data_IF_486514098766
#
_entry.id   IF_486514098766
#
_cell.length_a   1.000
_cell.length_b   1.000
_cell.length_c   1.000
_cell.angle_alpha   90.00
_cell.angle_beta   90.00
_cell.angle_gamma   90.00
#
_symmetry.space_group_name_H-M   'P 1'
#
loop_
_entity.id
_entity.type
_entity.pdbx_description
1 polymer ?
#
# COMPACT_ATOMS: atom_id res chain seq x y z
N UNK A 1 -13.91 -0.61 5.52
CA UNK A 1 -13.65 -1.16 4.07
C UNK A 1 -12.16 -0.94 4.87
N UNK A 2 -11.07 -2.24 4.70
CA UNK A 2 -9.82 -2.06 4.81
C UNK A 2 -8.59 -1.62 4.04
N UNK A 3 -8.25 -0.37 4.92
CA UNK A 3 -7.50 0.69 4.29
C UNK A 3 -5.67 0.02 3.89
N UNK A 4 -5.37 -0.80 5.49
CA UNK A 4 -4.32 -1.45 5.66
C UNK A 4 -4.17 -2.57 5.55
N UNK A 5 -3.22 -3.54 4.82
CA UNK A 5 -3.48 -5.29 4.26
C UNK A 5 -1.94 -5.08 4.47
N UNK A 6 -1.50 -6.40 5.59
CA UNK A 6 -0.44 -6.59 5.67
C UNK A 6 -0.21 -8.23 5.35
N UNK A 7 0.99 -8.60 4.44
CA UNK A 7 1.09 -10.04 3.99
C UNK A 7 2.89 -10.17 4.21
N UNK A 8 2.86 -11.44 5.27
CA UNK A 8 4.17 -11.84 5.48
C UNK A 8 4.18 -13.02 5.43
N UNK A 9 5.49 -13.93 5.39
CA UNK A 9 5.90 -15.17 5.29
C UNK A 9 7.89 -14.87 4.88
N UNK A 10 8.20 -15.98 5.16
CA UNK A 10 9.38 -16.16 4.89
C UNK A 10 9.96 -16.31 3.18
N UNK A 11 11.07 -16.19 3.50
CA UNK A 11 11.66 -15.42 1.56
C UNK A 11 10.99 -16.84 0.49
N UNK A 12 10.93 -16.04 -0.43
CA UNK A 12 10.40 -17.12 -1.69
C UNK A 12 8.87 -17.83 -1.53
N UNK A 13 8.13 -17.23 -0.46
CA UNK A 13 6.47 -17.51 -0.40
C UNK A 13 5.97 -17.15 -0.99
N UNK A 14 6.69 -16.13 -2.01
CA UNK A 14 5.63 -15.77 -2.89
C UNK A 14 4.29 -14.39 -2.25
N UNK A 15 5.04 -14.08 -1.45
CA UNK A 15 4.57 -12.49 -0.57
C UNK A 15 4.33 -11.20 -2.16
N UNK A 16 5.58 -10.90 -2.34
CA UNK A 16 5.37 -9.86 -3.87
C UNK A 16 4.17 -10.05 -4.82
N UNK A 17 4.39 -11.79 -4.95
CA UNK A 17 3.40 -12.13 -6.23
C UNK A 17 1.82 -12.15 -6.05
N UNK A 18 1.58 -12.21 -4.37
CA UNK A 18 0.06 -11.99 -3.72
C UNK A 18 -0.08 -10.36 -3.70
N UNK A 19 0.81 -9.86 -3.51
CA UNK A 19 0.71 -7.89 -3.50
C UNK A 19 0.57 -7.87 -4.70
N UNK A 20 1.18 -8.09 -5.49
CA UNK A 20 0.77 -7.62 -6.92
C UNK A 20 -0.53 -8.28 -7.74
N UNK A 21 -0.76 -9.14 -7.46
CA UNK A 21 -2.30 -10.19 -7.77
C UNK A 21 -3.29 -9.17 -7.00
N UNK A 22 -2.95 -8.95 -5.72
CA UNK A 22 -4.43 -8.16 -5.34
C UNK A 22 -4.55 -7.05 -5.85
N UNK A 23 -3.51 -6.57 -6.05
CA UNK A 23 -3.36 -5.11 -6.29
C UNK A 23 -4.58 -5.09 -8.08
N UNK A 24 -3.95 -5.62 -8.72
CA UNK A 24 -4.34 -5.84 -10.04
C UNK A 24 -5.74 -6.59 -10.34
N UNK A 25 -6.01 -7.30 -9.01
CA UNK A 25 -7.40 -8.09 -8.84
C UNK A 25 -8.34 -7.23 -8.39
N UNK A 26 -8.47 -5.93 -7.40
CA UNK A 26 -8.91 -5.51 -7.00
C UNK A 26 -9.11 -4.18 -7.58
N UNK A 27 -8.07 -3.43 -8.55
CA UNK A 27 -8.26 -2.52 -9.77
C UNK A 27 -9.04 -3.18 -10.83
N UNK A 28 -9.04 -4.26 -11.68
CA UNK A 28 -9.69 -4.55 -12.55
C UNK A 28 -11.25 -5.09 -11.83
N UNK A 29 -11.49 -5.65 -10.73
CA UNK A 29 -12.47 -5.56 -10.44
C UNK A 29 -13.26 -4.61 -10.08
N UNK A 30 -12.78 -3.24 -9.58
CA UNK A 30 -13.45 -1.89 -9.12
C UNK A 30 -13.30 -1.11 -10.98
N UNK A 31 -12.75 -1.23 -11.74
CA UNK A 31 -12.85 -1.13 -12.91
C UNK A 31 -13.90 -1.61 -13.98
N UNK A 32 -14.44 -2.69 -13.94
CA UNK A 32 -15.67 -3.63 -14.10
C UNK A 32 -17.12 -3.46 -13.68
N UNK A 33 -16.82 -2.59 -12.81
CA UNK A 33 -18.07 -2.16 -12.04
C UNK A 33 -18.30 -0.45 -11.85
N UNK A 34 -17.20 -0.15 -13.33
CA UNK A 34 -17.16 1.70 -13.58
C UNK A 34 -16.65 2.23 -12.71
N UNK A 35 -15.81 2.00 -11.53
CA UNK A 35 -15.06 2.60 -10.54
C UNK A 35 -13.42 3.35 -11.40
N UNK A 36 -12.59 3.60 -10.94
CA UNK A 36 -11.11 4.09 -11.26
C UNK A 36 -10.20 4.01 -10.15
N UNK A 37 -9.10 3.30 -10.10
CA UNK A 37 -8.22 2.67 -9.27
C UNK A 37 -7.13 2.45 -10.15
N UNK A 38 -6.12 3.82 -9.56
CA UNK A 38 -4.56 3.92 -9.59
C UNK A 38 -3.93 3.31 -9.19
N UNK A 39 -2.82 2.51 -9.45
CA UNK A 39 -1.80 1.62 -8.73
C UNK A 39 -0.53 2.56 -8.60
N UNK A 40 -0.04 1.90 -7.02
CA UNK A 40 1.50 2.94 -7.25
C UNK A 40 2.30 1.85 -6.33
N UNK A 41 3.72 1.81 -6.49
CA UNK A 41 4.43 0.82 -5.89
C UNK A 41 6.30 1.34 -5.72
N UNK A 42 6.55 1.24 -4.62
CA UNK A 42 8.31 1.07 -4.32
C UNK A 42 9.32 0.19 -5.16
N UNK A 43 8.51 -0.75 -6.01
CA UNK A 43 8.73 -1.41 -7.32
C UNK A 43 7.91 -1.59 -8.18
N UNK A 44 9.10 -1.77 -9.10
CA UNK A 44 8.45 -2.32 -10.53
C UNK A 44 7.36 -3.22 -10.55
N UNK A 45 5.88 -2.30 -10.11
CA UNK A 45 4.70 -3.48 -10.74
C UNK A 45 4.26 -2.66 -12.21
N UNK A 46 3.72 -3.94 -12.66
CA UNK A 46 2.78 -3.28 -14.06
C UNK A 46 1.75 -2.36 -13.83
N UNK A 47 1.65 -1.37 -14.38
CA UNK A 47 0.66 -0.16 -14.65
C UNK A 47 0.06 0.58 -13.41
N UNK A 48 1.55 0.88 -12.67
CA UNK A 48 1.76 1.67 -11.61
C UNK A 48 2.73 2.78 -11.48
N UNK A 49 2.36 3.13 -10.86
CA UNK A 49 3.37 4.79 -10.44
C UNK A 49 4.41 4.41 -9.84
N UNK A 50 5.66 4.56 -10.06
CA UNK A 50 6.79 4.22 -8.78
C UNK A 50 6.65 5.33 -8.09
N UNK A 51 6.74 5.22 -6.52
CA UNK A 51 6.72 6.02 -5.33
C UNK A 51 8.19 6.19 -5.19
N UNK A 52 8.77 6.84 -5.65
CA UNK A 52 10.22 6.98 -5.46
C UNK A 52 10.78 8.70 -5.20
N UNK A 53 9.56 9.64 -4.68
CA UNK A 53 10.21 10.39 -4.08
C UNK A 53 8.40 11.02 -3.68
N UNK A 54 9.12 11.85 -2.73
CA UNK A 54 7.92 12.75 -1.73
C UNK A 54 6.52 13.40 -2.25
N UNK A 55 6.67 14.07 -3.23
CA UNK A 55 5.85 14.61 -4.64
C UNK A 55 5.09 13.64 -4.97
N UNK A 56 5.22 12.47 -5.08
CA UNK A 56 4.35 10.98 -5.59
C UNK A 56 3.08 10.99 -4.98
N UNK A 57 3.07 11.28 -4.00
CA UNK A 57 1.91 11.38 -2.43
C UNK A 57 0.77 12.57 -3.30
N UNK A 58 1.52 13.22 -4.27
CA UNK A 58 0.16 14.30 -4.91
C UNK A 58 -0.55 13.99 -6.02
N UNK A 59 0.12 12.77 -6.45
CA UNK A 59 -0.67 11.95 -7.66
C UNK A 59 -1.40 11.09 -7.28
N UNK A 60 -1.04 10.28 -5.51
CA UNK A 60 -1.62 9.69 -4.73
C UNK A 60 -3.12 10.48 -4.45
N UNK A 61 -3.44 11.99 -3.75
CA UNK A 61 -4.17 12.81 -3.65
C UNK A 61 -4.70 13.16 -4.38
N UNK A 62 -4.30 13.00 -6.20
CA UNK A 62 -5.42 13.33 -7.06
C UNK A 62 -5.81 12.45 -7.71
N UNK A 63 -5.65 11.05 -7.11
CA UNK A 63 -6.62 10.05 -7.80
C UNK A 63 -8.24 9.56 -7.46
N UNK A 64 -7.99 9.67 -6.07
CA UNK A 64 -9.23 9.84 -5.28
C UNK A 64 -9.54 8.25 -5.29
N UNK A 65 -8.81 7.39 -5.63
CA UNK A 65 -9.21 6.29 -5.19
C UNK A 65 -7.77 5.71 -5.63
N UNK A 66 -6.71 4.78 -4.85
CA UNK A 66 -5.35 4.33 -5.08
C UNK A 66 -5.07 2.88 -4.53
N UNK A 67 -4.40 2.26 -4.66
CA UNK A 67 -3.63 1.15 -3.96
C UNK A 67 -2.19 1.04 -3.95
N UNK A 68 -1.50 1.29 -3.18
CA UNK A 68 -0.31 1.83 -3.34
C UNK A 68 0.50 -0.10 -2.48
N UNK A 69 1.13 -0.22 -2.98
CA UNK A 69 2.36 -1.65 -2.60
C UNK A 69 3.59 -1.51 -2.20
N UNK A 70 3.85 -1.55 -0.92
CA UNK A 70 5.19 -1.23 -0.56
C UNK A 70 5.16 -2.71 -0.47
N UNK A 71 6.96 -3.36 -0.94
CA UNK A 71 7.51 -4.58 -0.64
C UNK A 71 9.07 -3.90 0.29
N UNK A 72 9.07 -5.53 1.01
CA UNK A 72 10.13 -5.01 1.68
C UNK A 72 9.87 -3.50 2.76
N UNK A 73 8.66 -4.09 3.44
CA UNK A 73 8.05 -3.07 3.73
C UNK A 73 9.13 -2.56 5.36
N UNK A 74 9.73 -3.64 5.68
CA UNK A 74 10.71 -3.33 7.26
C UNK A 74 11.57 -2.70 6.52
N UNK A 75 12.65 -2.71 5.05
CA UNK A 75 13.48 -1.65 4.79
C UNK A 75 12.73 -0.24 4.57
N UNK A 76 11.54 -0.11 4.26
CA UNK A 76 10.83 1.52 3.97
C UNK A 76 10.37 1.48 5.67
N UNK A 77 9.70 1.31 6.17
CA UNK A 77 9.57 1.69 7.25
C UNK A 77 10.40 1.15 8.65
N UNK A 78 12.22 1.49 8.44
CA UNK A 78 12.63 0.94 10.00
C UNK A 78 12.92 1.91 10.55
N UNK A 79 12.72 1.97 11.84
CA UNK A 79 12.82 3.37 12.74
C UNK A 79 14.14 4.00 12.93
N UNK A 80 15.29 2.80 12.67
CA UNK A 80 16.62 3.04 12.45
C UNK A 80 16.95 3.80 11.42
N UNK A 81 16.15 3.83 10.10
CA UNK A 81 16.93 5.40 9.16
C UNK A 81 16.14 6.52 9.02
N UNK A 82 14.97 6.30 9.67
CA UNK A 82 14.44 7.68 10.05
C UNK A 82 14.82 8.89 11.28
N UNK A 83 14.72 9.70 10.60
CA UNK A 83 14.38 10.69 11.92
C UNK A 83 13.40 10.94 12.52
N UNK A 84 13.53 11.28 14.09
CA UNK A 84 12.37 11.82 14.17
C UNK A 84 11.06 12.48 14.03
N UNK A 85 11.45 13.29 13.24
CA UNK A 85 10.77 14.00 12.32
C UNK A 85 10.05 13.25 10.81
N UNK A 86 10.86 12.88 10.37
CA UNK A 86 10.56 11.93 8.80
C UNK A 86 9.44 10.72 9.79
N UNK A 87 9.57 10.30 11.06
CA UNK A 87 8.78 9.44 11.41
C UNK A 87 7.34 10.14 11.77
N UNK A 88 7.38 11.03 12.29
CA UNK A 88 5.96 12.02 12.56
C UNK A 88 5.67 11.91 11.22
N UNK A 89 6.07 12.55 9.93
CA UNK A 89 5.16 12.65 8.79
C UNK A 89 4.88 11.69 8.03
N UNK A 90 5.17 10.60 8.18
CA UNK A 90 5.05 8.93 7.86
C UNK A 90 3.78 8.56 8.30
N UNK A 91 3.69 9.02 9.70
CA UNK A 91 2.22 8.28 10.23
C UNK A 91 1.30 9.48 9.75
N UNK A 92 1.54 10.40 10.02
CA UNK A 92 0.74 11.82 9.17
C UNK A 92 0.00 11.39 7.86
N UNK A 93 0.99 11.14 7.37
CA UNK A 93 0.81 11.11 5.84
C UNK A 93 -0.46 9.42 5.39
N UNK A 94 0.36 8.38 6.10
CA UNK A 94 -0.60 7.54 6.36
C UNK A 94 -1.88 6.79 6.87
N UNK A 95 -1.88 7.89 8.01
CA UNK A 95 -3.62 8.35 8.16
C UNK A 95 -4.62 8.91 7.36
N UNK A 96 -3.48 9.68 6.43
CA UNK A 96 -4.56 10.11 5.40
C UNK A 96 -5.31 9.66 4.29
N UNK A 97 -4.26 8.11 4.44
CA UNK A 97 -4.61 7.59 3.06
C UNK A 97 -6.12 7.29 3.75
N UNK A 98 -7.03 6.91 4.18
CA UNK A 98 -8.09 6.91 4.53
C UNK A 98 -8.69 8.18 3.45
N UNK A 99 -8.46 9.37 3.94
CA UNK A 99 -9.21 10.11 3.63
C UNK A 99 -9.04 10.69 1.94
N UNK A 100 -7.81 10.04 1.52
CA UNK A 100 -7.59 9.99 -0.04
C UNK A 100 -8.24 8.81 -0.38
N UNK A 101 -9.47 7.74 -0.30
CA UNK A 101 -9.32 6.40 -0.54
C UNK A 101 -8.62 5.48 -0.86
N UNK A 102 -7.11 5.34 -0.31
CA UNK A 102 -6.49 4.76 -0.49
C UNK A 102 -6.04 3.71 0.19
N UNK A 103 -5.54 2.70 -0.48
CA UNK A 103 -5.42 1.31 0.42
C UNK A 103 -4.00 0.88 0.32
N UNK A 104 -3.65 0.63 1.41
CA UNK A 104 -2.18 0.32 1.38
C UNK A 104 -2.00 -1.25 1.50
N UNK A 105 -1.27 -2.03 0.83
CA UNK A 105 -0.42 -3.61 1.01
C UNK A 105 0.79 -3.31 1.19
N UNK A 106 1.50 -3.63 2.43
CA UNK A 106 2.46 -4.18 2.95
C UNK A 106 2.85 -5.84 2.57
N UNK A 107 4.46 -5.60 2.24
CA UNK A 107 5.20 -7.02 1.99
C UNK A 107 6.33 -7.40 2.77
N UNK A 108 6.33 -8.10 3.77
CA UNK A 108 7.98 -8.10 4.50
C UNK A 108 8.12 -9.99 5.30
N UNK A 109 9.13 -10.48 5.74
CA UNK A 109 9.12 -11.56 6.45
C UNK A 109 8.48 -11.90 7.96
N UNK A 110 8.06 -10.59 8.55
CA UNK A 110 7.30 -10.17 9.55
C UNK A 110 7.00 -9.06 10.16
N UNK A 111 5.32 -9.08 10.15
CA UNK A 111 5.30 -7.74 10.73
C UNK A 111 5.90 -7.67 12.09
N UNK A 112 6.19 -7.81 12.68
CA UNK A 112 6.75 -7.44 13.70
C UNK A 112 8.42 -6.64 13.21
N UNK A 113 9.06 -6.87 12.25
CA UNK A 113 10.03 -6.45 11.92
C UNK A 113 9.89 -4.72 11.34
N UNK A 114 8.32 -4.09 11.25
CA UNK A 114 7.92 -2.96 10.98
C UNK A 114 8.00 -1.91 12.42
N UNK A 115 7.64 -0.83 11.91
CA UNK A 115 7.73 0.03 12.84
C UNK A 115 6.13 0.04 13.65
N UNK A 116 6.06 -0.09 15.12
CA UNK A 116 4.85 -0.49 15.78
C UNK A 116 3.57 0.31 15.13
N UNK A 117 4.29 2.00 14.72
CA UNK A 117 2.84 2.52 13.99
C UNK A 117 2.50 2.10 13.09
N UNK A 118 2.91 1.76 12.34
CA UNK A 118 2.35 1.05 11.15
C UNK A 118 1.65 -0.54 11.21
N UNK A 119 2.18 -0.95 12.57
CA UNK A 119 1.52 -2.29 13.07
C UNK A 119 0.25 -1.87 13.56
N UNK A 120 0.07 -0.75 14.42
CA UNK A 120 -0.94 -0.38 14.83
C UNK A 120 -2.22 0.07 14.00
N UNK A 121 -1.88 0.69 12.43
CA UNK A 121 -3.02 0.73 11.63
C UNK A 121 -3.31 -0.24 10.70
N UNK A 122 -2.81 -1.28 10.88
CA UNK A 122 -2.86 -2.31 9.93
C UNK A 122 -3.98 -3.02 10.18
N UNK A 123 -5.16 -3.49 9.21
CA UNK A 123 -6.59 -4.20 9.72
C UNK A 123 -6.39 -5.73 9.61
N UNK A 124 -5.73 -5.87 8.55
CA UNK A 124 -5.79 -7.32 7.72
C UNK A 124 -4.34 -7.98 7.43
N UNK A 125 -3.97 -9.09 8.72
CA UNK A 125 -2.75 -9.68 8.03
C UNK A 125 -2.77 -10.90 7.65
N UNK A 126 -2.48 -11.50 6.57
CA UNK A 126 -2.28 -12.03 5.69
C UNK A 126 -0.84 -13.13 5.48
N UNK A 127 -1.27 -14.49 6.40
CA UNK A 127 0.00 -15.15 6.36
C UNK A 127 0.15 -16.08 4.85
N UNK A 128 1.73 -16.38 4.33
CA UNK A 128 1.88 -16.72 3.42
C UNK A 128 3.25 -17.84 3.79
N UNK A 129 2.09 -19.18 2.98
CA UNK A 129 3.19 -20.27 2.98
C UNK A 129 3.33 -20.69 1.61
N UNK A 130 4.18 -21.33 0.94
CA UNK A 130 4.93 -21.82 -0.08
C UNK A 130 4.40 -23.74 0.03
N UNK A 131 3.75 -24.08 -0.54
CA UNK A 131 3.41 -25.29 -0.39
C UNK A 131 3.99 -26.51 -1.27
N UNK A 132 5.36 -26.85 -1.28
CA UNK A 132 5.99 -26.73 -1.99
C UNK A 132 6.16 -26.94 -3.72
N UNK A 133 5.35 -27.44 -4.48
CA UNK A 133 5.16 -27.21 -5.90
C UNK A 133 3.56 -27.20 -6.06
N UNK A 134 2.83 -27.71 -5.02
CA UNK A 134 1.24 -27.97 -4.92
C UNK A 134 0.37 -26.12 -5.17
N UNK A 135 1.26 -25.10 -4.41
CA UNK A 135 0.77 -23.96 -4.43
C UNK A 135 1.30 -23.20 -3.19
N UNK A 136 0.08 -21.86 -3.57
CA UNK A 136 0.73 -21.37 -2.36
C UNK A 136 -1.16 -21.11 -0.78
N UNK A 137 -0.75 -21.19 0.12
CA UNK A 137 -1.77 -21.07 1.21
C UNK A 137 -1.34 -19.93 1.65
N UNK A 138 -2.55 -18.95 2.00
CA UNK A 138 -3.15 -17.80 2.61
C UNK A 138 -3.88 -18.06 3.99
N UNK A 139 -3.62 -17.68 4.98
CA UNK A 139 -4.47 -17.35 6.09
C UNK A 139 -4.46 -16.10 6.29
N UNK A 140 -6.10 -15.55 6.26
CA UNK A 140 -6.28 -14.04 6.60
C UNK A 140 -7.20 -13.83 7.99
N UNK A 141 -6.29 -12.89 8.80
CA UNK A 141 -6.29 -12.76 10.30
C UNK A 141 -6.99 -11.27 10.23
N UNK A 142 -8.08 -10.80 11.05
CA UNK A 142 -7.89 -9.67 11.96
C UNK A 142 -6.90 -9.32 12.50
N UNK A 143 -6.14 -8.52 12.35
CA UNK A 143 -4.73 -8.19 13.26
C UNK A 143 -5.29 -7.76 14.49
N UNK A 144 -6.44 -6.41 14.20
CA UNK A 144 -6.94 -6.25 15.71
C UNK A 144 -7.15 -6.96 17.06
N UNK A 145 -7.91 -7.61 16.26
CA UNK A 145 -9.02 -8.65 16.98
C UNK A 145 -8.30 -9.60 17.40
N UNK A 146 -7.41 -9.97 17.00
CA UNK A 146 -6.87 -11.52 16.42
C UNK A 146 -7.80 -12.39 15.75
N UNK A 147 -8.92 -12.12 15.40
CA UNK A 147 -9.76 -13.35 14.65
C UNK A 147 -9.41 -13.83 13.23
N UNK A 148 -9.38 -15.16 13.47
CA UNK A 148 -9.47 -15.99 12.18
C UNK A 148 -10.66 -15.62 11.29
N UNK A 149 -10.36 -15.00 9.82
CA UNK A 149 -11.06 -14.41 9.23
C UNK A 149 -11.11 -16.03 8.13
N UNK A 150 -10.11 -16.79 7.38
CA UNK A 150 -10.74 -17.61 6.73
C UNK A 150 -8.84 -18.05 6.25
N UNK A 151 -9.04 -19.29 4.89
CA UNK A 151 -7.71 -19.55 4.28
C UNK A 151 -7.79 -19.42 3.10
N UNK A 152 -7.25 -19.42 2.57
CA UNK A 152 -7.07 -19.80 1.10
C UNK A 152 -5.96 -20.39 0.35
N UNK A 153 -6.38 -21.79 -0.52
CA UNK A 153 -5.33 -22.10 -1.26
C UNK A 153 -5.69 -21.67 -2.96
N UNK A 154 -4.02 -21.12 -3.35
CA UNK A 154 -3.86 -20.72 -5.51
C UNK A 154 -3.01 -22.15 -5.10
N UNK A 155 -3.76 -22.85 -6.43
CA UNK A 155 -3.00 -23.80 -7.09
C UNK A 155 -1.82 -23.63 -7.78
N UNK A 156 -0.49 -24.14 -7.86
CA UNK A 156 0.31 -23.91 -8.93
C UNK A 156 0.09 -23.59 -10.39
N UNK A 157 -0.48 -24.23 -10.77
CA UNK A 157 -1.30 -23.77 -12.37
C UNK A 157 -2.10 -22.73 -12.49
N UNK A 158 -2.86 -22.22 -11.43
CA UNK A 158 -3.31 -20.77 -11.85
C UNK A 158 -2.07 -19.80 -11.32
N UNK A 159 -1.44 -20.02 -10.37
CA UNK A 159 -0.08 -19.30 -10.11
C UNK A 159 0.30 -18.89 -11.69
N UNK A 160 1.14 -19.83 -11.35
CA UNK A 160 1.60 -20.30 -13.00
C UNK A 160 0.91 -19.35 -14.25
N UNK A 161 -0.56 -19.27 -14.19
CA UNK A 161 -0.84 -18.46 -15.14
C UNK A 161 -0.68 -17.19 -14.57
N UNK A 162 -0.92 -16.38 -13.36
CA UNK A 162 -0.75 -15.18 -13.49
C UNK A 162 1.35 -14.51 -13.89
N UNK A 163 1.61 -15.43 -13.39
CA UNK A 163 3.42 -15.47 -13.81
C UNK A 163 3.40 -15.32 -15.25
N UNK A 164 3.28 -15.56 -15.77
CA UNK A 164 3.39 -15.23 -17.21
C UNK A 164 2.45 -14.03 -17.45
N UNK A 165 1.67 -13.24 -17.08
CA UNK A 165 1.13 -11.96 -17.25
C UNK A 165 2.48 -10.88 -16.56
N UNK A 166 3.54 -11.32 -16.03
CA UNK A 166 4.41 -10.34 -15.55
C UNK A 166 4.35 -9.45 -15.06
N UNK A 167 3.74 -9.16 -13.91
CA UNK A 167 3.19 -8.22 -12.68
C UNK A 167 4.23 -7.61 -12.45
N UNK A 168 5.67 -8.03 -11.98
CA UNK A 168 6.33 -7.21 -11.45
C UNK A 168 7.65 -8.24 -11.89
N UNK A 169 9.02 -7.15 -12.08
CA UNK A 169 9.98 -7.48 -11.68
C UNK A 169 10.60 -8.37 -10.44
N UNK A 170 11.03 -9.50 -10.81
CA UNK A 170 11.66 -10.04 -8.63
C UNK A 170 12.86 -9.59 -8.87
N UNK A 171 13.66 -9.32 -9.52
CA UNK A 171 15.22 -9.34 -9.33
C UNK A 171 15.14 -7.15 -8.97
N UNK A 172 14.30 -6.44 -9.56
CA UNK A 172 14.90 -5.13 -9.17
C UNK A 172 14.22 -4.83 -7.87
N UNK A 173 15.13 -3.69 -7.37
CA UNK A 173 15.35 -3.73 -5.51
C UNK A 173 14.50 -2.40 -5.61
N UNK A 174 13.90 -2.80 -4.03
CA UNK A 174 12.68 -1.40 -4.26
C UNK A 174 13.41 -0.42 -3.51
N UNK A 175 12.53 0.43 -3.80
CA UNK A 175 12.65 1.89 -3.70
C UNK A 175 12.62 2.07 -1.73
N UNK A 176 12.70 3.46 -1.30
CA UNK A 176 12.93 3.21 0.33
C UNK A 176 11.37 4.18 0.37
N UNK A 177 10.51 4.52 1.52
CA UNK A 177 9.47 4.99 1.29
C UNK A 177 9.72 6.62 1.31
N UNK A 178 9.48 7.38 0.31
CA UNK A 178 9.60 8.44 -0.14
C UNK A 178 8.89 9.66 0.80
N UNK A 179 9.48 10.27 1.68
CA UNK A 179 9.71 11.52 3.02
C UNK A 179 9.97 12.51 2.47
N UNK A 180 9.49 14.07 3.01
CA UNK A 180 10.21 14.83 2.93
C UNK A 180 11.58 15.25 3.85
N UNK A 181 12.40 15.71 3.31
CA UNK A 181 13.98 15.20 4.49
C UNK A 181 14.41 16.65 5.51
N UNK A 182 13.44 17.62 4.80
CA UNK A 182 13.55 19.05 5.82
C UNK A 182 11.92 19.58 6.16
N UNK A 183 12.10 20.22 7.66
CA UNK A 183 10.80 20.24 8.36
C UNK A 183 10.46 21.59 7.04
N UNK A 184 10.93 22.14 6.59
CA UNK A 184 10.05 23.22 5.58
C UNK A 184 9.50 22.40 4.07
N UNK A 185 9.95 21.30 4.07
CA UNK A 185 10.13 20.74 2.84
C UNK A 185 8.54 19.68 3.53
N UNK A 186 8.37 19.21 4.54
CA UNK A 186 7.42 18.33 5.08
C UNK A 186 5.73 19.47 5.96
N UNK A 187 6.25 20.75 5.87
CA UNK A 187 5.20 21.75 6.15
C UNK A 187 4.72 22.03 4.90
N UNK A 188 5.28 22.41 3.63
CA UNK A 188 5.01 22.56 2.10
C UNK A 188 4.34 21.01 2.02
N UNK A 189 4.66 20.27 2.09
CA UNK A 189 4.87 19.05 1.76
C UNK A 189 3.21 18.92 2.27
N UNK A 190 2.68 19.23 2.77
CA UNK A 190 1.13 18.78 3.78
C UNK A 190 -0.14 19.97 2.79
N UNK A 191 0.55 21.10 2.79
CA UNK A 191 -0.28 22.24 2.29
C UNK A 191 -0.67 21.63 1.11
N UNK A 192 0.41 21.73 -0.09
CA UNK A 192 0.15 20.93 -1.08
C UNK A 192 -0.90 19.62 -1.16
N UNK A 193 -0.27 18.37 -0.22
CA UNK A 193 -1.35 17.17 -0.56
C UNK A 193 -2.43 17.51 -0.32
N UNK A 194 -2.80 18.49 0.80
CA UNK A 194 -4.07 19.01 1.53
C UNK A 194 -5.04 19.73 0.40
N UNK A 195 -4.26 20.54 -0.31
CA UNK A 195 -4.90 21.96 -1.55
C UNK A 195 -5.22 20.53 -2.40
N UNK A 196 -4.13 20.04 -3.11
CA UNK A 196 -4.71 19.07 -4.43
C UNK A 196 -5.65 17.96 -3.94
N UNK A 197 -6.10 17.62 -2.58
CA UNK A 197 -6.71 16.18 -2.29
C UNK A 197 -8.25 17.17 -1.95
N UNK A 198 -8.52 18.35 -2.08
CA UNK A 198 -9.38 19.26 -2.22
C UNK A 198 -10.00 19.58 -2.98
N UNK A 199 -9.25 20.04 -3.92
CA UNK A 199 -9.91 20.46 -5.28
C UNK A 199 -10.44 18.87 -5.88
N UNK A 200 -9.32 18.06 -6.08
CA UNK A 200 -10.12 16.56 -6.63
C UNK A 200 -11.26 16.15 -6.08
N UNK A 201 -11.09 16.31 -4.57
CA UNK A 201 -12.67 15.79 -4.44
C UNK A 201 -13.77 16.90 -4.46
N UNK A 202 -13.41 18.15 -5.22
CA UNK A 202 -14.20 19.54 -5.28
C UNK A 202 -14.59 20.28 -4.60
N UNK A 203 -14.43 19.77 -3.14
CA UNK A 203 -14.06 20.84 -2.26
C UNK A 203 -14.70 22.47 -2.40
N UNK A 204 -14.47 22.91 -3.43
CA UNK A 204 -14.60 24.53 -4.05
C UNK A 204 -16.28 24.43 -3.95
N UNK A 205 -17.24 23.59 -3.68
CA UNK A 205 -18.40 23.98 -3.14
C UNK A 205 -19.05 23.92 -2.02
N UNK A 206 -17.74 23.78 -0.78
CA UNK A 206 -18.24 24.14 0.20
C UNK A 206 -18.18 25.36 1.19
N UNK A 207 -16.82 26.46 -0.05
CA UNK A 207 -17.00 27.38 0.84
C UNK A 207 -17.92 28.96 0.15
N UNK A 208 -18.65 28.34 -0.85
CA UNK A 208 -19.69 29.21 -0.79
C UNK A 208 -21.51 29.59 -0.45
N UNK A 209 -21.69 28.34 0.65
CA UNK A 209 -22.84 28.07 0.66
C UNK A 209 -22.77 28.17 2.71
N UNK A 210 -21.39 28.59 3.22
CA UNK A 210 -21.33 29.54 5.09
C UNK A 210 -21.64 30.87 5.09
N UNK A 211 -21.66 31.26 3.42
CA UNK A 211 -21.87 33.01 3.80
C UNK A 211 -23.06 33.22 3.20
N UNK A 212 -24.05 33.03 3.45
CA UNK A 212 -25.61 33.67 3.32
C UNK A 212 -26.42 33.53 4.39
#
# INVERSE_FOLDING_TARGET
MAHHIFIQGGLGSGKTFMMSLLAHYWKQKTEKNGGHVSLFSNYELADSFPMTHYTDWYKVAEAQGSIICWDEAQMAFSNRKWSKYGQGIATEVLMFTRKMQSVQIYCSPSINNVDSRIRQIVEILITMRKVGNSGFQLHFKDYQTGQFMHTQFIPMWKAKRVFKLQLYDTFNMVHSFPLPSTEKQGNEFFENLHDIHNTARGANKWKQETYR
#
